data_IF_595381014236
#
_entry.id   IF_595381014236
#
_cell.length_a   1.000
_cell.length_b   1.000
_cell.length_c   1.000
_cell.angle_alpha   90.00
_cell.angle_beta   90.00
_cell.angle_gamma   90.00
#
_symmetry.space_group_name_H-M   'P 1'
#
loop_
_entity.id
_entity.type
_entity.pdbx_description
1 polymer ?
#
# COMPACT_ATOMS: atom_id res chain seq x y z
N UNK A 1 30.89 -17.36 -97.84
CA UNK A 1 29.62 -17.02 -97.12
C UNK A 1 30.03 -17.36 -95.84
N UNK A 2 30.24 -17.20 -94.91
CA UNK A 2 30.27 -17.99 -93.43
C UNK A 2 29.00 -17.11 -92.85
N UNK A 3 27.78 -18.09 -92.05
CA UNK A 3 27.15 -17.88 -91.58
C UNK A 3 26.88 -17.52 -89.87
N UNK A 4 26.85 -16.40 -89.65
CA UNK A 4 27.10 -15.92 -88.31
C UNK A 4 25.65 -16.58 -87.28
N UNK A 5 26.07 -17.77 -86.43
CA UNK A 5 25.14 -18.39 -85.80
C UNK A 5 24.98 -17.55 -84.03
N UNK A 6 23.83 -16.60 -84.16
CA UNK A 6 24.10 -16.00 -82.97
C UNK A 6 22.91 -17.19 -81.46
N UNK A 7 23.44 -17.60 -80.81
CA UNK A 7 23.18 -18.49 -79.70
C UNK A 7 22.38 -17.14 -78.76
N UNK A 8 21.05 -17.37 -78.40
CA UNK A 8 20.64 -16.62 -77.54
C UNK A 8 20.65 -17.52 -75.87
N UNK A 9 21.19 -17.16 -74.90
CA UNK A 9 21.67 -17.74 -73.79
C UNK A 9 20.15 -17.14 -73.15
N UNK A 10 19.29 -17.93 -72.97
CA UNK A 10 18.06 -18.00 -71.99
C UNK A 10 18.42 -17.55 -70.67
N UNK A 11 18.07 -16.58 -70.03
CA UNK A 11 18.35 -16.33 -68.55
C UNK A 11 17.44 -16.83 -67.88
N UNK A 12 17.92 -17.59 -67.19
CA UNK A 12 17.38 -18.48 -66.06
C UNK A 12 16.24 -17.91 -65.07
N UNK A 13 15.22 -17.36 -65.71
CA UNK A 13 13.81 -16.84 -64.16
C UNK A 13 13.87 -17.72 -62.85
N UNK A 14 14.79 -17.19 -61.78
CA UNK A 14 15.18 -17.53 -61.04
C UNK A 14 13.07 -17.65 -60.38
N UNK A 15 12.70 -18.90 -59.94
CA UNK A 15 11.76 -19.10 -59.10
C UNK A 15 11.70 -18.65 -57.81
N UNK A 16 10.56 -17.93 -57.47
CA UNK A 16 10.61 -17.46 -55.82
C UNK A 16 10.58 -18.18 -54.89
N UNK A 17 11.27 -18.39 -54.48
CA UNK A 17 11.70 -19.43 -53.33
C UNK A 17 10.15 -19.72 -52.38
N UNK A 18 9.87 -20.93 -52.59
CA UNK A 18 8.64 -21.14 -51.20
C UNK A 18 8.47 -20.47 -50.04
N UNK A 19 7.33 -20.00 -49.98
CA UNK A 19 6.84 -19.33 -48.98
C UNK A 19 7.25 -20.33 -47.58
N UNK A 20 8.43 -19.91 -47.18
CA UNK A 20 8.60 -21.10 -46.08
C UNK A 20 8.49 -20.71 -44.84
N UNK A 21 8.19 -21.20 -43.73
CA UNK A 21 7.39 -21.47 -42.36
C UNK A 21 7.44 -19.93 -41.70
N UNK A 22 7.93 -18.77 -42.70
CA UNK A 22 8.07 -17.42 -42.31
C UNK A 22 5.84 -16.99 -42.38
N UNK A 23 5.78 -17.03 -43.45
CA UNK A 23 4.50 -16.82 -43.33
C UNK A 23 3.32 -16.75 -42.59
N UNK A 24 3.37 -18.75 -42.24
CA UNK A 24 2.34 -19.07 -41.28
C UNK A 24 2.54 -18.32 -39.73
N UNK A 25 3.93 -18.17 -39.95
CA UNK A 25 4.69 -17.74 -38.26
C UNK A 25 4.08 -16.05 -38.12
N UNK A 26 4.25 -15.32 -39.10
CA UNK A 26 3.41 -14.28 -39.18
C UNK A 26 2.00 -14.06 -38.93
N UNK A 27 0.84 -14.59 -39.89
CA UNK A 27 0.24 -14.92 -39.57
C UNK A 27 -0.36 -15.13 -37.94
N UNK A 28 0.77 -16.03 -37.57
CA UNK A 28 0.30 -16.76 -35.78
C UNK A 28 0.47 -15.67 -35.34
N UNK A 29 1.55 -14.32 -35.63
CA UNK A 29 1.54 -13.62 -34.72
C UNK A 29 0.49 -12.76 -34.71
N UNK A 30 0.46 -12.12 -35.94
CA UNK A 30 -0.91 -11.05 -35.68
C UNK A 30 -2.18 -11.46 -35.17
N UNK A 31 -2.15 -13.38 -35.62
CA UNK A 31 -3.35 -13.14 -34.44
C UNK A 31 -3.14 -13.39 -33.30
N UNK A 32 -2.50 -14.36 -32.55
CA UNK A 32 -1.72 -13.71 -31.42
C UNK A 32 -2.34 -12.68 -30.77
N UNK A 33 -1.42 -11.06 -31.44
CA UNK A 33 -2.02 -10.01 -31.29
C UNK A 33 -3.75 -9.77 -30.88
N UNK A 34 -4.52 -10.16 -32.08
CA UNK A 34 -5.59 -9.60 -32.17
C UNK A 34 -6.55 -10.23 -31.26
N UNK A 35 -6.11 -11.49 -30.83
CA UNK A 35 -6.25 -12.32 -29.13
C UNK A 35 -6.30 -11.74 -27.85
N UNK A 36 -5.16 -11.10 -28.25
CA UNK A 36 -4.10 -10.04 -26.71
C UNK A 36 -5.02 -9.06 -26.49
N UNK A 37 -5.63 -8.25 -28.00
CA UNK A 37 -6.40 -7.16 -27.53
C UNK A 37 -8.01 -7.19 -27.44
N UNK A 38 -8.23 -8.79 -27.42
CA UNK A 38 -9.56 -8.71 -27.16
C UNK A 38 -9.80 -8.91 -25.34
N UNK A 39 -8.57 -8.53 -24.61
CA UNK A 39 -8.45 -8.46 -23.33
C UNK A 39 -8.59 -10.04 -22.31
N UNK A 40 -8.31 -11.43 -23.20
CA UNK A 40 -8.97 -12.04 -22.91
C UNK A 40 -8.76 -12.32 -20.66
N UNK A 41 -9.69 -12.82 -20.39
CA UNK A 41 -9.82 -13.29 -18.96
C UNK A 41 -10.25 -14.31 -18.37
N UNK A 42 -9.59 -14.66 -17.39
CA UNK A 42 -9.46 -15.97 -16.65
C UNK A 42 -10.08 -15.94 -15.39
N UNK A 43 -11.02 -16.69 -15.18
CA UNK A 43 -10.81 -17.26 -13.32
C UNK A 43 -10.21 -17.39 -12.89
N UNK A 44 -8.61 -17.37 -12.24
CA UNK A 44 -7.84 -18.17 -11.63
C UNK A 44 -8.12 -17.88 -10.48
N UNK A 45 -7.62 -18.80 -9.20
CA UNK A 45 -7.57 -19.25 -7.37
C UNK A 45 -6.42 -18.17 -7.30
N UNK A 46 -6.48 -17.14 -6.61
CA UNK A 46 -5.78 -16.08 -5.98
C UNK A 46 -5.96 -16.35 -4.51
N UNK A 47 -4.88 -15.84 -3.42
CA UNK A 47 -5.31 -15.41 -2.33
C UNK A 47 -5.35 -13.97 -2.52
N UNK A 48 -6.85 -13.35 -2.34
CA UNK A 48 -6.79 -12.27 -1.92
C UNK A 48 -6.92 -11.72 -0.37
N UNK A 49 -6.83 -10.51 0.06
CA UNK A 49 -6.94 -9.66 1.49
C UNK A 49 -8.20 -8.71 1.40
N UNK A 50 -9.02 -8.75 2.41
CA UNK A 50 -9.98 -7.77 2.54
C UNK A 50 -9.79 -7.24 4.09
N UNK A 51 -8.89 -5.43 4.05
CA UNK A 51 -8.74 -4.72 4.82
C UNK A 51 -9.73 -3.50 4.96
N UNK A 52 -9.79 -3.35 5.92
CA UNK A 52 -10.60 -2.44 6.56
C UNK A 52 -9.81 -1.50 7.84
N UNK A 53 -8.76 0.10 6.76
CA UNK A 53 -7.74 0.37 7.40
C UNK A 53 -8.37 1.38 8.38
N UNK A 54 -8.08 1.66 9.32
CA UNK A 54 -8.91 3.12 10.33
C UNK A 54 -7.60 3.89 10.84
N UNK A 55 -7.84 4.62 10.48
CA UNK A 55 -6.30 5.87 11.06
C UNK A 55 -6.51 6.55 12.40
N UNK A 56 -6.33 6.85 13.31
CA UNK A 56 -6.47 7.98 14.59
C UNK A 56 -5.60 9.00 13.71
N UNK A 57 -6.88 10.13 14.05
CA UNK A 57 -7.05 11.29 13.64
C UNK A 57 -6.87 12.23 14.76
N UNK A 58 -6.70 11.93 15.85
CA UNK A 58 -6.84 12.59 16.65
C UNK A 58 -5.49 13.35 16.94
N UNK A 59 -5.17 14.51 18.46
CA UNK A 59 -4.03 15.46 18.29
C UNK A 59 -2.97 15.06 18.60
N UNK A 60 -2.76 13.71 19.03
CA UNK A 60 -1.04 13.06 19.38
C UNK A 60 -0.61 13.02 17.93
N UNK A 61 -1.55 12.57 17.43
CA UNK A 61 -0.94 11.52 15.67
C UNK A 61 0.06 12.82 15.10
N UNK A 62 -0.36 14.27 15.52
CA UNK A 62 0.48 15.48 14.79
C UNK A 62 2.01 15.30 15.56
N UNK A 63 2.44 14.71 16.18
CA UNK A 63 3.84 14.41 16.50
C UNK A 63 4.50 14.28 15.06
N UNK A 64 6.14 14.48 15.44
CA UNK A 64 6.59 14.46 14.60
C UNK A 64 7.95 13.25 14.99
N UNK A 65 7.55 12.13 15.53
CA UNK A 65 8.17 11.10 15.80
C UNK A 65 8.54 10.22 14.96
N UNK A 66 7.53 9.62 13.80
CA UNK A 66 7.34 8.40 13.48
C UNK A 66 8.00 8.52 11.85
N UNK A 67 8.42 7.47 11.51
CA UNK A 67 9.09 6.71 10.33
C UNK A 67 10.72 6.34 11.18
N UNK A 68 11.68 5.81 9.71
CA UNK A 68 13.28 5.80 9.94
C UNK A 68 13.77 6.98 10.81
N UNK A 69 15.22 6.64 11.34
CA UNK A 69 16.22 7.98 11.59
C UNK A 69 16.43 8.36 10.73
N UNK A 70 16.41 10.07 10.43
CA UNK A 70 16.57 10.64 9.46
C UNK A 70 15.44 11.38 8.73
N UNK A 71 14.32 10.70 8.74
CA UNK A 71 13.54 11.13 8.03
C UNK A 71 12.12 10.88 8.80
N UNK A 72 12.12 11.50 10.18
CA UNK A 72 10.88 11.56 10.93
C UNK A 72 10.02 12.43 10.31
N UNK A 73 9.06 12.11 10.24
CA UNK A 73 7.53 13.26 9.68
C UNK A 73 6.28 12.66 11.04
N UNK A 74 5.51 13.06 11.24
CA UNK A 74 4.00 13.32 11.82
C UNK A 74 3.19 11.94 11.71
N UNK A 75 2.72 11.42 12.75
CA UNK A 75 2.63 9.66 13.09
C UNK A 75 1.22 9.92 12.01
N UNK A 76 0.47 11.01 11.47
CA UNK A 76 -0.53 10.51 10.82
C UNK A 76 -0.32 10.38 9.20
N UNK A 77 0.93 11.23 9.20
CA UNK A 77 1.44 11.15 7.28
C UNK A 77 2.19 10.28 7.08
N UNK A 78 2.85 9.53 8.43
CA UNK A 78 3.45 8.19 8.51
C UNK A 78 2.66 7.07 8.13
N UNK A 79 1.24 6.90 9.00
CA UNK A 79 0.07 6.25 8.81
C UNK A 79 -0.13 6.48 7.66
N UNK A 80 -0.37 6.92 7.17
CA UNK A 80 -1.03 7.40 5.54
C UNK A 80 0.09 6.90 4.40
N UNK A 81 0.91 6.78 4.18
CA UNK A 81 2.10 6.30 3.88
C UNK A 81 2.27 4.85 3.79
N UNK A 82 1.86 4.14 5.35
CA UNK A 82 2.16 2.88 5.07
C UNK A 82 0.51 2.17 4.63
N UNK A 83 -0.46 2.84 4.82
CA UNK A 83 -1.85 2.52 4.19
C UNK A 83 -1.30 2.77 2.20
N UNK A 84 -1.03 3.58 1.90
CA UNK A 84 -0.90 3.67 0.84
C UNK A 84 0.02 2.74 0.16
N UNK A 85 1.46 2.56 0.71
CA UNK A 85 2.29 1.43 0.76
C UNK A 85 1.42 -0.19 0.60
N UNK A 86 0.97 -0.52 1.62
CA UNK A 86 -0.25 -1.55 1.67
C UNK A 86 -0.62 -1.69 0.47
N UNK A 87 -1.59 -0.95 -0.06
CA UNK A 87 -2.85 -0.85 -0.89
C UNK A 87 -1.99 -1.18 -2.29
N UNK A 88 -0.77 -0.88 -2.40
CA UNK A 88 0.57 -1.09 -3.55
C UNK A 88 0.33 -2.45 -3.40
N UNK A 89 1.10 -3.34 -2.70
CA UNK A 89 1.26 -4.63 -2.31
C UNK A 89 0.20 -5.62 -2.33
N UNK A 90 -0.95 -5.22 -2.06
CA UNK A 90 -1.82 -6.18 -1.99
C UNK A 90 -2.37 -6.56 -3.57
N UNK A 91 -2.46 -7.68 -3.27
CA UNK A 91 -2.56 -8.13 -4.85
C UNK A 91 -4.27 -8.04 -5.46
N UNK A 92 -4.26 -7.65 -6.83
CA UNK A 92 -5.47 -7.61 -7.53
C UNK A 92 -6.74 -8.42 -7.11
N UNK A 93 -8.14 -8.49 -6.52
CA UNK A 93 -9.21 -8.94 -6.51
C UNK A 93 -9.19 -8.29 -4.82
N UNK A 94 -8.00 -7.93 -4.24
CA UNK A 94 -8.27 -7.92 -2.85
C UNK A 94 -9.16 -6.58 -2.81
N UNK A 95 -9.52 -5.82 -1.03
CA UNK A 95 -10.66 -4.99 -0.95
C UNK A 95 -9.70 -4.27 0.43
N UNK A 96 -9.96 -2.86 0.01
CA UNK A 96 -9.37 -1.89 1.11
C UNK A 96 -10.31 -1.02 1.15
N UNK A 97 -10.83 -0.92 2.25
CA UNK A 97 -11.79 0.23 3.20
C UNK A 97 -11.32 1.48 4.12
N UNK A 98 -11.75 2.48 3.97
CA UNK A 98 -10.92 3.67 4.88
C UNK A 98 -11.94 4.22 5.59
N UNK A 99 -11.09 4.43 7.27
CA UNK A 99 -12.16 4.67 7.75
C UNK A 99 -11.09 5.67 8.92
N UNK A 100 -11.82 6.34 9.68
CA UNK A 100 -10.70 7.50 10.60
C UNK A 100 -11.55 7.47 12.08
N UNK A 101 -10.46 7.44 13.15
CA UNK A 101 -10.78 7.48 14.90
C UNK A 101 -10.86 8.50 15.28
N UNK A 102 -11.93 9.12 15.96
CA UNK A 102 -11.52 10.49 16.81
C UNK A 102 -12.39 10.49 17.33
N UNK A 103 -12.22 11.41 18.99
CA UNK A 103 -13.41 11.05 19.92
C UNK A 103 -12.75 9.34 20.50
N UNK A 104 -14.55 8.89 20.19
CA UNK A 104 -14.55 7.59 20.93
C UNK A 104 -14.73 6.36 19.76
N UNK A 105 -15.11 6.93 18.69
CA UNK A 105 -15.55 6.48 17.85
C UNK A 105 -14.65 5.98 16.73
N UNK A 106 -15.37 4.91 15.81
CA UNK A 106 -14.88 4.82 14.47
C UNK A 106 -15.70 5.39 13.49
N UNK A 107 -15.50 5.94 12.10
CA UNK A 107 -15.83 6.12 11.62
C UNK A 107 -15.18 5.82 9.89
N UNK A 108 -16.55 4.82 9.29
CA UNK A 108 -16.10 4.62 8.10
C UNK A 108 -16.07 5.72 6.96
N UNK A 109 -15.06 5.80 6.12
CA UNK A 109 -15.10 7.04 4.98
C UNK A 109 -15.59 6.27 3.64
N UNK A 110 -15.38 5.10 3.44
CA UNK A 110 -16.08 3.43 2.05
C UNK A 110 -15.76 2.54 3.04
N UNK A 111 -16.69 1.55 2.41
CA UNK A 111 -16.66 0.48 2.29
C UNK A 111 -15.76 -0.31 1.74
N UNK A 112 -14.94 -1.32 1.76
CA UNK A 112 -14.07 -2.42 1.16
C UNK A 112 -14.37 -2.23 -0.23
N UNK A 113 -13.43 -2.01 -0.87
CA UNK A 113 -13.75 -1.94 -2.67
C UNK A 113 -12.57 -2.39 -3.43
N UNK A 114 -12.51 -2.93 -4.28
CA UNK A 114 -11.00 -3.62 -5.19
C UNK A 114 -10.32 -2.72 -5.25
N UNK A 115 -9.05 -3.28 -4.75
CA UNK A 115 -7.87 -2.42 -4.78
C UNK A 115 -7.50 -1.80 -6.53
N UNK A 116 -7.26 -2.52 -6.93
CA UNK A 116 -6.57 -2.42 -8.59
C UNK A 116 -7.56 -1.63 -9.80
N UNK A 117 -8.91 -1.84 -9.27
CA UNK A 117 -9.92 -0.74 -10.34
C UNK A 117 -10.06 0.15 -9.43
N UNK A 118 -9.80 0.71 -8.00
CA UNK A 118 -10.36 1.81 -7.46
C UNK A 118 -8.67 2.45 -6.83
N UNK A 119 -7.48 1.73 -7.35
CA UNK A 119 -6.57 2.41 -6.62
C UNK A 119 -6.20 3.88 -6.58
N UNK A 120 -6.31 5.10 -7.57
CA UNK A 120 -6.33 6.27 -7.52
C UNK A 120 -7.35 7.25 -6.75
N UNK A 121 -8.72 6.24 -6.38
CA UNK A 121 -9.76 6.88 -5.61
C UNK A 121 -9.40 6.48 -4.04
N UNK A 122 -8.71 5.31 -3.63
CA UNK A 122 -8.42 5.16 -2.12
C UNK A 122 -7.01 5.99 -1.84
N UNK A 123 -6.06 6.28 -2.63
CA UNK A 123 -4.84 6.94 -3.38
C UNK A 123 -5.59 8.36 -2.39
N UNK A 124 -6.13 8.66 -3.47
CA UNK A 124 -6.85 10.71 -3.02
C UNK A 124 -7.78 10.35 -1.65
N UNK A 125 -8.45 9.37 -1.14
CA UNK A 125 -9.08 9.41 -0.11
C UNK A 125 -8.06 9.30 1.18
N UNK A 126 -6.89 8.42 1.03
CA UNK A 126 -6.14 8.67 2.01
C UNK A 126 -5.47 10.34 2.01
N UNK A 127 -4.97 10.63 0.67
CA UNK A 127 -3.80 12.01 1.00
C UNK A 127 -5.08 12.96 1.74
N UNK A 128 -6.67 12.88 1.55
CA UNK A 128 -7.63 14.00 1.85
C UNK A 128 -7.36 13.75 3.58
N UNK A 129 -6.71 12.65 4.21
CA UNK A 129 -6.99 12.12 5.89
C UNK A 129 -6.40 13.19 5.92
N UNK A 130 -6.87 14.45 7.28
CA UNK A 130 -6.42 15.11 7.91
C UNK A 130 -6.84 15.33 9.48
N UNK A 131 -5.85 15.44 10.32
CA UNK A 131 -5.91 16.02 11.34
C UNK A 131 -7.01 17.10 12.08
N UNK A 132 -7.37 17.86 10.86
CA UNK A 132 -8.34 18.79 11.17
C UNK A 132 -9.36 18.07 10.83
N UNK A 133 -9.95 16.95 9.98
CA UNK A 133 -11.15 16.09 10.03
C UNK A 133 -11.61 16.00 11.75
N UNK A 134 -10.62 15.73 12.73
CA UNK A 134 -11.28 15.66 14.20
C UNK A 134 -11.90 16.69 14.66
N UNK A 135 -13.58 16.28 14.83
CA UNK A 135 -14.20 17.77 15.87
C UNK A 135 -13.99 17.85 16.76
N UNK A 136 -13.14 16.92 18.09
CA UNK A 136 -12.72 16.85 19.29
C UNK A 136 -11.44 16.63 19.85
N UNK A 137 -10.89 17.18 20.85
CA UNK A 137 -9.75 16.92 21.09
C UNK A 137 -9.69 15.86 21.93
N UNK A 138 -10.54 15.00 21.91
CA UNK A 138 -10.54 14.05 23.07
C UNK A 138 -10.15 12.81 22.07
N UNK A 139 -9.19 11.75 22.81
CA UNK A 139 -8.89 10.33 22.39
C UNK A 139 -9.41 9.14 23.40
N UNK A 140 -10.49 8.24 23.41
CA UNK A 140 -10.73 7.20 24.10
C UNK A 140 -10.42 6.25 22.94
N UNK A 141 -8.91 5.99 23.06
CA UNK A 141 -8.57 4.46 21.78
C UNK A 141 -9.35 3.51 21.87
N UNK A 142 -9.47 2.39 23.22
CA UNK A 142 -9.85 1.58 23.43
C UNK A 142 -11.93 1.80 22.97
N UNK A 143 -12.42 2.49 23.33
CA UNK A 143 -13.70 2.80 22.85
C UNK A 143 -13.76 2.77 20.87
N UNK A 144 -12.67 3.81 20.56
CA UNK A 144 -12.80 3.99 19.57
C UNK A 144 -12.61 2.57 18.23
N UNK A 145 -11.86 1.42 19.28
CA UNK A 145 -11.13 0.37 18.65
C UNK A 145 -12.44 -0.93 18.50
N UNK A 146 -12.78 -0.47 19.95
CA UNK A 146 -14.26 -1.40 19.74
C UNK A 146 -15.27 -1.04 18.95
N UNK A 147 -15.34 0.33 18.45
CA UNK A 147 -16.23 0.92 17.69
C UNK A 147 -15.93 0.20 16.18
N UNK A 148 -14.78 0.56 15.87
CA UNK A 148 -14.26 -0.26 14.73
C UNK A 148 -14.24 -1.78 14.37
N UNK A 149 -14.12 -2.28 15.53
CA UNK A 149 -14.46 -4.16 15.39
C UNK A 149 -16.39 -4.04 15.25
N UNK A 150 -17.19 -3.23 16.22
CA UNK A 150 -18.60 -3.44 15.49
C UNK A 150 -18.81 -2.99 14.42
N UNK A 151 -18.21 -1.91 13.50
CA UNK A 151 -18.64 -1.49 12.30
C UNK A 151 -18.13 -2.46 11.11
N UNK A 152 -17.44 -3.53 11.66
CA UNK A 152 -16.40 -4.45 10.32
C UNK A 152 -17.84 -5.53 10.80
N UNK A 153 -18.34 -5.64 11.77
CA UNK A 153 -19.28 -6.97 11.84
C UNK A 153 -21.00 -6.21 11.01
N UNK A 154 -20.72 -4.80 11.35
CA UNK A 154 -22.08 -4.76 10.75
C UNK A 154 -21.99 -4.79 9.72
N UNK A 155 -20.89 -4.41 8.57
CA UNK A 155 -20.78 -4.82 7.32
C UNK A 155 -20.40 -5.64 6.96
N UNK A 156 -20.25 -7.03 7.66
CA UNK A 156 -20.41 -8.55 7.53
C UNK A 156 -21.78 -8.98 7.39
N UNK A 157 -22.36 -8.48 8.26
CA UNK A 157 -24.01 -8.56 8.42
C UNK A 157 -24.58 -8.33 7.30
N UNK A 158 -24.16 -7.05 6.95
CA UNK A 158 -24.69 -6.11 5.52
C UNK A 158 -24.78 -6.90 4.35
N UNK A 159 -23.18 -7.66 3.78
CA UNK A 159 -23.24 -8.59 3.07
C UNK A 159 -23.81 -9.78 3.03
N UNK A 160 -24.81 -10.14 4.00
CA UNK A 160 -25.06 -11.27 3.77
C UNK A 160 -24.00 -12.27 4.31
N UNK A 161 -22.92 -12.00 4.95
CA UNK A 161 -22.18 -13.02 5.92
C UNK A 161 -21.45 -13.15 5.52
N UNK A 162 -21.23 -14.01 4.08
CA UNK A 162 -20.51 -14.50 3.35
C UNK A 162 -18.79 -14.41 2.86
N UNK A 163 -19.03 -12.27 2.49
CA UNK A 163 -17.51 -11.52 1.59
C UNK A 163 -17.21 -11.02 2.87
N UNK A 164 -18.43 -10.43 3.74
CA UNK A 164 -17.68 -9.49 5.08
C UNK A 164 -17.09 -10.11 6.16
N UNK A 165 -17.61 -11.43 6.53
CA UNK A 165 -16.67 -12.33 7.69
C UNK A 165 -15.34 -12.78 7.35
N UNK A 166 -14.77 -12.11 6.15
CA UNK A 166 -12.99 -11.81 6.18
C UNK A 166 -12.53 -10.47 6.34
N UNK A 167 -13.20 -9.53 6.12
CA UNK A 167 -12.32 -8.03 6.49
C UNK A 167 -11.82 -8.23 7.97
N UNK A 168 -10.19 -7.92 7.59
CA UNK A 168 -9.92 -7.40 8.72
C UNK A 168 -9.44 -6.06 8.77
N UNK A 169 -9.65 -5.88 10.51
CA UNK A 169 -9.30 -4.60 11.29
C UNK A 169 -7.86 -3.91 10.92
N UNK A 170 -7.24 -2.85 10.50
CA UNK A 170 -5.77 -2.61 10.68
C UNK A 170 -5.86 -1.40 11.30
N UNK A 171 -6.15 -1.11 12.86
CA UNK A 171 -5.82 -0.28 13.74
C UNK A 171 -4.71 0.81 13.49
N UNK A 172 -4.90 1.89 13.46
CA UNK A 172 -3.43 2.83 13.13
C UNK A 172 -3.81 3.78 14.53
N UNK A 173 -2.34 3.87 16.08
CA UNK A 173 -2.90 4.18 16.73
C UNK A 173 -1.52 4.88 17.41
N UNK A 174 -1.26 5.91 18.12
CA UNK A 174 -0.21 5.64 19.22
C UNK A 174 -0.58 5.11 20.63
N UNK A 175 -2.06 4.91 20.49
CA UNK A 175 -2.15 4.74 22.12
C UNK A 175 -3.05 5.56 22.93
N UNK A 176 -2.67 7.01 22.66
CA UNK A 176 -2.60 8.26 23.64
C UNK A 176 -4.08 8.16 24.29
N UNK A 177 -4.53 8.11 25.38
CA UNK A 177 -5.93 8.38 25.74
C UNK A 177 -5.72 9.86 26.12
N UNK A 178 -6.99 10.68 25.44
CA UNK A 178 -6.55 11.56 26.21
C UNK A 178 -8.52 11.75 26.54
N UNK A 179 -8.54 13.04 27.61
CA UNK A 179 -7.96 12.43 29.13
C UNK A 179 -7.75 10.98 29.63
N UNK A 180 -6.69 10.48 30.34
CA UNK A 180 -6.02 9.08 30.53
C UNK A 180 -7.43 8.62 31.83
N UNK A 181 -7.79 7.78 31.21
CA UNK A 181 -8.64 6.61 31.76
C UNK A 181 -8.01 6.19 33.01
N UNK A 182 -8.63 5.78 34.40
CA UNK A 182 -8.51 5.35 35.10
C UNK A 182 -8.72 3.60 34.99
N UNK A 183 -7.63 3.08 35.06
CA UNK A 183 -7.85 1.76 34.85
C UNK A 183 -8.80 1.10 35.48
N UNK A 184 -9.09 0.88 36.52
CA UNK A 184 -10.23 0.39 37.54
C UNK A 184 -12.06 0.89 36.34
N UNK A 185 -11.93 1.90 35.19
CA UNK A 185 -13.06 2.52 34.52
C UNK A 185 -12.74 2.33 33.60
N UNK A 186 -11.89 1.62 32.63
CA UNK A 186 -11.49 1.20 31.61
C UNK A 186 -12.37 0.77 30.67
N UNK A 187 -13.08 1.17 29.67
CA UNK A 187 -13.79 0.10 28.91
C UNK A 187 -13.60 -1.25 28.87
N UNK A 188 -14.69 -1.95 29.10
CA UNK A 188 -14.22 -3.54 28.85
C UNK A 188 -14.55 -3.77 26.87
N UNK A 189 -14.06 -4.71 26.49
CA UNK A 189 -14.44 -5.35 25.30
C UNK A 189 -15.37 -5.84 25.39
N UNK A 190 -17.10 -5.43 24.62
CA UNK A 190 -18.60 -6.56 25.16
C UNK A 190 -18.39 -7.46 23.97
N UNK A 191 -17.62 -7.42 22.82
CA UNK A 191 -17.83 -8.97 22.18
C UNK A 191 -16.91 -9.94 22.87
N UNK A 192 -16.50 -11.18 22.03
CA UNK A 192 -15.92 -12.10 21.88
C UNK A 192 -14.44 -11.71 21.67
N UNK A 193 -13.32 -12.39 21.82
CA UNK A 193 -12.07 -12.86 21.62
C UNK A 193 -12.22 -13.03 20.36
N UNK A 194 -11.62 -12.27 19.22
CA UNK A 194 -11.47 -13.47 18.34
C UNK A 194 -12.78 -12.81 17.10
N UNK A 195 -13.63 -12.08 17.39
CA UNK A 195 -14.86 -11.53 17.01
C UNK A 195 -14.59 -10.44 15.58
N UNK A 196 -13.57 -10.42 15.80
CA UNK A 196 -12.88 -9.92 14.06
C UNK A 196 -11.42 -9.87 14.34
N UNK A 197 -10.88 -10.39 12.79
CA UNK A 197 -9.42 -10.24 12.77
C UNK A 197 -8.94 -9.05 12.62
N UNK A 198 -7.69 -9.03 12.45
CA UNK A 198 -7.22 -8.32 12.11
C UNK A 198 -5.85 -7.96 12.90
N UNK A 199 -5.48 -6.29 13.28
CA UNK A 199 -4.36 -5.51 13.38
C UNK A 199 -4.04 -4.55 13.89
N UNK A 200 -3.53 -4.39 15.39
CA UNK A 200 -3.47 -2.80 15.84
C UNK A 200 -1.80 -2.23 15.54
N UNK A 201 -1.40 -1.08 14.98
CA UNK A 201 -0.96 -0.83 14.60
C UNK A 201 -0.24 -0.17 15.14
N UNK A 202 1.01 -0.13 16.30
CA UNK A 202 1.57 1.01 17.14
C UNK A 202 2.33 2.14 15.98
N UNK A 203 1.93 3.16 16.19
CA UNK A 203 2.78 4.28 15.70
C UNK A 203 3.30 5.35 16.53
N UNK A 204 4.23 6.04 16.69
CA UNK A 204 5.30 6.63 17.18
C UNK A 204 6.53 6.17 17.78
N UNK A 205 7.36 7.48 18.35
CA UNK A 205 8.54 7.05 19.34
C UNK A 205 8.17 6.44 20.72
N UNK A 206 9.00 5.93 21.09
CA UNK A 206 9.42 5.72 22.80
C UNK A 206 9.20 6.88 23.47
N UNK A 207 9.94 7.93 23.38
CA UNK A 207 9.91 9.23 24.17
C UNK A 207 8.89 10.00 23.97
N UNK A 208 8.48 10.60 25.08
CA UNK A 208 7.47 11.68 25.65
C UNK A 208 8.17 12.90 24.67
N UNK A 209 6.95 13.84 24.42
CA UNK A 209 7.48 14.57 23.11
C UNK A 209 5.91 15.44 23.46
N UNK A 210 6.44 17.05 23.10
CA UNK A 210 4.98 17.87 23.06
C UNK A 210 4.16 17.53 21.79
N UNK A 211 2.82 17.67 22.37
CA UNK A 211 1.64 17.36 20.89
C UNK A 211 1.89 18.65 20.59
N UNK A 212 1.52 19.29 19.63
CA UNK A 212 1.45 20.14 18.71
C UNK A 212 0.15 20.25 18.33
N UNK A 213 -0.15 21.76 18.27
CA UNK A 213 -1.63 21.84 17.76
C UNK A 213 -1.25 22.94 16.57
N UNK A 214 -2.51 22.83 15.48
CA UNK A 214 -2.29 23.11 13.79
C UNK A 214 -3.05 24.00 13.61
N UNK A 215 -2.33 25.00 13.04
CA UNK A 215 -3.60 26.22 12.33
C UNK A 215 -4.38 26.12 11.25
N UNK A 216 -5.05 26.58 10.64
CA UNK A 216 -6.20 26.30 9.79
C UNK A 216 -5.37 25.95 8.56
N UNK A 217 -3.95 26.20 7.96
CA UNK A 217 -3.57 25.72 6.92
C UNK A 217 -2.92 24.34 6.91
N UNK A 218 -2.84 24.12 8.34
CA UNK A 218 -2.04 22.62 8.76
C UNK A 218 -0.66 23.00 9.34
N UNK A 219 0.20 24.32 9.79
CA UNK A 219 1.16 23.67 10.05
C UNK A 219 0.97 23.97 11.47
N UNK A 220 2.54 23.50 12.40
CA UNK A 220 2.16 24.02 14.06
C UNK A 220 2.11 25.37 14.59
N UNK A 221 1.20 25.35 15.26
CA UNK A 221 1.03 27.12 15.68
C UNK A 221 1.50 26.81 17.20
N UNK A 222 1.95 26.06 17.69
CA UNK A 222 2.36 25.86 18.81
C UNK A 222 2.55 24.56 19.61
N UNK A 223 2.71 24.37 20.91
CA UNK A 223 2.55 22.74 21.84
C UNK A 223 1.74 23.05 22.54
N UNK A 224 0.92 22.15 23.08
CA UNK A 224 0.01 21.82 24.28
C UNK A 224 0.65 22.19 25.34
N UNK A 225 0.32 23.21 26.41
CA UNK A 225 1.07 23.64 27.32
C UNK A 225 -0.10 22.26 28.84
N UNK A 226 0.51 21.80 29.96
CA UNK A 226 0.02 21.38 30.81
C UNK A 226 -1.19 21.45 31.57
N UNK A 227 -1.51 22.74 31.34
CA UNK A 227 -2.73 23.43 32.25
C UNK A 227 -3.53 23.43 31.31
N UNK A 228 -3.20 23.94 29.82
CA UNK A 228 -4.08 23.53 28.50
C UNK A 228 -5.03 22.38 28.19
N UNK A 229 -4.54 21.02 28.87
CA UNK A 229 -5.05 19.38 28.52
C UNK A 229 -5.65 19.04 29.72
N UNK A 230 -7.01 18.77 29.38
CA UNK A 230 -7.16 17.53 31.28
C UNK A 230 -6.02 16.66 31.57
N UNK A 231 -5.54 16.65 32.77
CA UNK A 231 -4.74 15.78 33.17
C UNK A 231 -5.78 14.74 33.44
N UNK A 232 -6.25 14.55 33.37
CA UNK A 232 -7.72 13.52 34.62
C UNK A 232 -9.31 13.33 33.66
N UNK A 233 -9.59 12.20 33.56
CA UNK A 233 -10.92 12.25 33.07
C UNK A 233 -12.18 12.61 34.21
N UNK A 234 -12.89 13.65 34.09
CA UNK A 234 -13.85 14.56 35.16
C UNK A 234 -14.74 13.26 35.42
N UNK A 235 -15.16 11.96 34.73
CA UNK A 235 -15.96 10.95 35.50
C UNK A 235 -15.02 10.12 36.40
N UNK A 236 -13.84 9.91 35.99
CA UNK A 236 -12.81 9.52 36.99
C UNK A 236 -12.59 10.17 38.14
N UNK A 237 -12.55 11.24 38.08
CA UNK A 237 -12.26 12.43 39.30
C UNK A 237 -13.55 12.30 40.55
N UNK A 238 -14.37 11.38 40.52
CA UNK A 238 -14.81 11.26 41.49
C UNK A 238 -15.53 12.57 41.55
N UNK A 239 -17.27 12.98 41.32
CA UNK A 239 -17.31 14.16 42.33
C UNK A 239 -17.58 13.89 43.92
N UNK A 240 -17.17 14.72 44.40
CA UNK A 240 -17.06 15.26 45.81
C UNK A 240 -18.86 14.94 46.01
N UNK A 241 -18.79 13.36 46.79
CA UNK A 241 -20.42 14.24 46.83
C UNK A 241 -21.09 14.32 47.99
N UNK A 242 -21.64 15.51 47.80
CA UNK A 242 -22.24 16.26 48.99
C UNK A 242 -23.58 15.94 48.85
N UNK A 243 -23.89 15.03 48.54
CA UNK A 243 -25.32 14.23 48.90
C UNK A 243 -25.52 12.76 47.97
N UNK A 244 -25.30 11.53 49.14
CA UNK A 244 -25.80 10.59 49.18
C UNK A 244 -26.15 9.27 48.09
N UNK A 245 -24.92 9.26 46.67
CA UNK A 245 -24.78 8.29 45.84
C UNK A 245 -23.82 7.81 45.99
N UNK A 246 -23.66 6.54 45.92
CA UNK A 246 -22.69 5.64 45.98
C UNK A 246 -21.24 6.27 45.08
N UNK A 247 -20.41 6.17 46.19
CA UNK A 247 -19.02 6.66 45.89
C UNK A 247 -18.70 5.39 45.14
N UNK A 248 -18.29 5.39 43.52
CA UNK A 248 -17.36 4.58 43.15
C UNK A 248 -16.19 4.09 44.09
N UNK A 249 -16.22 3.15 44.58
CA UNK A 249 -15.42 2.18 45.86
C UNK A 249 -14.02 2.66 45.48
N UNK A 250 -13.47 3.14 45.99
CA UNK A 250 -11.66 3.13 45.77
C UNK A 250 -10.24 4.40 44.80
N UNK A 251 -11.38 5.19 44.35
CA UNK A 251 -10.43 6.44 44.00
C UNK A 251 -10.65 7.52 45.01
N UNK A 252 -9.48 7.59 45.72
CA UNK A 252 -8.93 9.06 46.48
C UNK A 252 -8.86 9.83 46.11
N UNK A 253 -9.59 11.02 46.41
CA UNK A 253 -9.34 12.25 45.47
C UNK A 253 -7.76 13.05 46.30
N UNK A 254 -6.95 12.54 46.90
CA UNK A 254 -5.88 13.20 47.33
C UNK A 254 -4.76 12.29 45.67
N UNK A 255 -4.81 10.81 45.04
CA UNK A 255 -4.25 10.25 44.21
C UNK A 255 -5.00 10.86 43.12
N UNK A 256 -6.36 11.75 42.79
CA UNK A 256 -6.67 12.22 41.55
C UNK A 256 -5.76 14.09 41.76
N UNK A 257 -5.38 14.54 42.93
CA UNK A 257 -4.28 15.60 43.00
C UNK A 257 -3.32 15.39 42.26
N UNK A 258 -2.68 14.46 42.67
CA UNK A 258 -0.83 14.51 42.93
C UNK A 258 -0.80 14.04 41.48
N UNK A 259 -1.99 13.31 40.72
CA UNK A 259 -2.18 13.28 38.81
C UNK A 259 -1.96 14.35 38.05
N UNK A 260 -2.97 15.11 38.66
CA UNK A 260 -3.20 16.56 38.05
C UNK A 260 -1.63 17.44 38.43
N UNK A 261 -1.28 17.02 39.39
CA UNK A 261 0.17 17.89 39.88
C UNK A 261 1.60 17.45 38.75
N UNK A 262 1.11 16.21 38.59
CA UNK A 262 2.36 15.06 37.18
C UNK A 262 1.64 15.16 36.21
N UNK A 263 0.98 15.68 35.88
CA UNK A 263 0.39 15.57 34.47
C UNK A 263 1.36 15.51 33.41
N UNK A 264 1.24 14.85 32.30
CA UNK A 264 1.78 14.55 31.19
C UNK A 264 1.57 14.51 30.26
N UNK A 265 -0.09 14.61 30.14
CA UNK A 265 -0.72 14.55 29.05
C UNK A 265 -0.59 15.55 27.71
N UNK A 266 -0.21 16.63 27.87
CA UNK A 266 0.40 17.07 26.44
C UNK A 266 1.53 16.67 26.17
N UNK A 267 2.03 15.73 26.39
CA UNK A 267 2.88 14.68 25.89
C UNK A 267 2.62 13.61 25.57
N UNK A 268 3.18 13.63 24.42
CA UNK A 268 2.56 11.79 23.44
C UNK A 268 3.72 10.88 23.55
N UNK A 269 3.66 9.78 24.01
CA UNK A 269 4.82 8.48 23.44
C UNK A 269 3.92 7.53 22.78
N UNK A 270 4.30 6.59 22.02
CA UNK A 270 3.52 5.18 21.73
C UNK A 270 3.71 4.25 23.11
N UNK A 271 2.11 3.94 23.49
CA UNK A 271 2.04 3.50 24.33
C UNK A 271 1.56 1.76 24.29
N UNK A 272 2.77 1.44 23.78
CA UNK A 272 3.15 -0.19 23.14
C UNK A 272 2.49 -1.43 24.31
N UNK A 273 2.76 -0.98 25.43
CA UNK A 273 1.81 -1.95 26.53
C UNK A 273 0.78 -1.70 26.47
N UNK A 274 0.00 -0.81 26.45
CA UNK A 274 -1.84 -0.27 26.26
C UNK A 274 -2.12 -1.25 24.84
N UNK A 275 -1.37 -1.00 23.64
CA UNK A 275 -1.92 -1.78 22.91
C UNK A 275 -1.71 -2.79 22.73
N UNK A 276 -0.96 -3.59 23.26
CA UNK A 276 -0.63 -4.87 23.25
C UNK A 276 -1.43 -5.60 24.41
N UNK A 277 -1.75 -4.59 25.17
CA UNK A 277 -3.12 -5.11 26.30
C UNK A 277 -4.38 -5.22 25.48
N UNK A 278 -4.87 -4.38 24.90
CA UNK A 278 -6.02 -4.05 23.59
C UNK A 278 -6.50 -5.52 22.85
N UNK A 279 -4.79 -5.31 22.07
CA UNK A 279 -4.97 -6.88 21.33
C UNK A 279 -5.21 -8.19 21.72
N UNK A 280 -4.40 -8.32 22.58
CA UNK A 280 -4.87 -9.50 23.98
C UNK A 280 -6.41 -9.46 24.49
N UNK A 281 -6.95 -8.64 24.58
CA UNK A 281 -8.35 -8.33 25.18
C UNK A 281 -9.24 -8.69 23.63
N UNK A 282 -9.04 -7.81 22.69
CA UNK A 282 -9.98 -8.17 21.23
C UNK A 282 -9.68 -9.34 20.39
N UNK A 283 -8.47 -9.74 20.43
CA UNK A 283 -7.92 -11.09 19.45
C UNK A 283 -7.27 -10.57 18.40
N UNK A 284 -6.78 -9.32 18.42
CA UNK A 284 -6.09 -8.86 17.30
C UNK A 284 -4.76 -8.99 17.42
N UNK A 285 -4.30 -8.80 16.38
CA UNK A 285 -2.64 -8.92 16.62
C UNK A 285 -2.11 -7.77 16.88
N UNK A 286 -0.88 -7.08 17.23
CA UNK A 286 0.07 -6.42 17.37
C UNK A 286 1.02 -6.31 16.59
N UNK A 287 1.38 -5.21 15.91
CA UNK A 287 2.49 -4.67 15.27
C UNK A 287 3.47 -3.18 15.66
N UNK A 288 4.31 -3.16 16.29
CA UNK A 288 4.93 -1.57 16.00
C UNK A 288 5.20 -1.31 14.74
N UNK A 289 4.90 -0.54 14.25
CA UNK A 289 4.99 0.31 12.93
C UNK A 289 6.73 0.74 12.33
N UNK A 290 7.11 -0.01 11.80
CA UNK A 290 8.74 0.01 11.44
C UNK A 290 8.71 0.62 9.83
N UNK A 291 9.31 -0.34 8.89
CA UNK A 291 8.96 0.11 7.31
C UNK A 291 8.05 -0.31 6.72
N UNK A 292 7.47 0.73 5.36
CA UNK A 292 6.32 0.24 4.75
C UNK A 292 6.58 -1.53 4.22
N UNK A 293 7.69 -1.85 4.07
CA UNK A 293 7.57 -2.92 3.29
C UNK A 293 7.05 -4.03 4.46
N UNK A 294 8.02 -4.04 6.15
CA UNK A 294 7.36 -5.03 6.69
C UNK A 294 6.45 -4.72 7.18
N UNK A 295 5.43 -3.54 7.35
CA UNK A 295 3.98 -3.30 7.63
C UNK A 295 3.35 -4.50 6.41
N UNK A 296 3.64 -3.64 4.66
CA UNK A 296 3.03 -4.63 3.83
C UNK A 296 3.33 -6.51 3.66
N UNK A 297 4.63 -6.63 4.16
CA UNK A 297 4.84 -7.92 4.63
C UNK A 297 4.26 -8.93 5.81
N UNK A 298 3.68 -7.97 6.70
CA UNK A 298 2.75 -8.38 7.98
C UNK A 298 1.08 -8.84 7.44
N UNK A 299 0.89 -7.80 6.29
CA UNK A 299 -0.25 -7.97 5.90
C UNK A 299 -0.85 -8.82 4.95
N UNK A 300 0.46 -9.32 4.37
CA UNK A 300 0.20 -10.32 3.31
C UNK A 300 0.76 -11.57 3.68
N UNK A 301 0.50 -11.97 5.71
CA UNK A 301 0.40 -13.16 5.61
C UNK A 301 -0.75 -13.74 5.36
N UNK A 302 -0.74 -15.21 5.72
CA UNK A 302 -1.25 -16.19 5.17
C UNK A 302 -2.38 -16.22 5.91
N UNK A 303 -2.84 -15.98 7.06
CA UNK A 303 -3.85 -15.76 8.04
C UNK A 303 -4.48 -14.78 7.91
N UNK A 304 -4.52 -13.75 7.37
CA UNK A 304 -5.38 -12.52 6.99
C UNK A 304 -5.79 -13.01 5.35
N UNK A 305 -5.04 -13.96 4.74
CA UNK A 305 -5.52 -14.35 3.02
C UNK A 305 -6.82 -15.33 2.87
N UNK A 306 -7.85 -15.13 1.79
CA UNK A 306 -8.66 -16.55 1.30
C UNK A 306 -8.15 -16.35 0.21
N UNK A 307 -8.63 -17.70 -0.66
CA UNK A 307 -8.43 -18.39 -1.62
C UNK A 307 -9.44 -17.87 -2.53
N UNK A 308 -9.80 -16.83 -3.87
CA UNK A 308 -11.02 -16.35 -4.04
C UNK A 308 -10.85 -16.70 -5.67
N UNK A 309 -11.84 -16.99 -6.29
CA UNK A 309 -11.09 -17.02 -7.99
C UNK A 309 -11.70 -15.49 -8.38
N UNK A 310 -10.36 -14.63 -8.99
CA UNK A 310 -10.44 -13.44 -9.18
C UNK A 310 -10.42 -13.09 -11.10
N UNK A 311 -11.08 -12.36 -11.36
CA UNK A 311 -11.26 -12.54 -13.10
C UNK A 311 -9.25 -11.71 -13.32
N UNK A 312 -8.57 -12.21 -13.99
CA UNK A 312 -7.35 -12.02 -14.33
C UNK A 312 -7.50 -12.02 -15.76
N UNK A 313 -7.00 -10.50 -16.02
CA UNK A 313 -6.10 -10.61 -17.34
C UNK A 313 -5.28 -11.16 -17.83
N UNK A 314 -5.19 -12.17 -19.18
CA UNK A 314 -4.01 -12.74 -19.66
C UNK A 314 -4.09 -12.41 -20.85
N UNK A 315 -4.19 -11.44 -20.84
CA UNK A 315 -3.82 -10.95 -22.57
C UNK A 315 -1.98 -10.72 -22.79
N UNK A 316 -1.46 -10.92 -21.63
CA UNK A 316 0.06 -10.71 -22.30
C UNK A 316 0.44 -11.93 -22.39
N UNK A 317 -0.25 -12.70 -21.85
CA UNK A 317 0.48 -14.22 -22.41
C UNK A 317 0.34 -14.54 -23.91
N UNK A 318 -1.46 -14.25 -24.38
CA UNK A 318 -1.17 -14.12 -26.71
C UNK A 318 0.29 -12.73 -26.90
N UNK A 319 0.14 -11.67 -26.62
CA UNK A 319 1.45 -10.86 -26.80
C UNK A 319 2.38 -11.07 -26.65
N UNK A 320 2.86 -11.91 -25.38
CA UNK A 320 3.68 -12.43 -25.37
C UNK A 320 4.52 -13.39 -25.98
N UNK A 321 3.66 -14.50 -27.02
CA UNK A 321 3.98 -15.18 -27.25
C UNK A 321 4.03 -15.22 -29.02
N UNK A 322 3.46 -14.22 -29.31
CA UNK A 322 3.70 -13.27 -30.61
C UNK A 322 4.92 -12.18 -30.98
N UNK A 323 5.44 -12.14 -29.64
CA UNK A 323 6.76 -11.27 -29.41
C UNK A 323 8.04 -12.39 -30.12
N UNK A 324 7.74 -13.75 -29.66
CA UNK A 324 8.68 -14.35 -29.52
C UNK A 324 8.57 -15.38 -30.75
N UNK A 325 7.18 -15.40 -31.60
CA UNK A 325 7.19 -15.62 -33.00
C UNK A 325 7.66 -14.56 -33.88
N UNK A 326 7.69 -13.27 -33.67
CA UNK A 326 8.36 -12.31 -34.26
C UNK A 326 9.66 -12.05 -34.04
N UNK A 327 10.65 -12.42 -32.93
CA UNK A 327 11.70 -12.48 -32.57
C UNK A 327 12.73 -13.61 -33.19
N UNK A 328 11.75 -14.51 -33.28
CA UNK A 328 12.48 -16.02 -34.30
C UNK A 328 12.51 -15.53 -36.13
N UNK A 329 11.51 -15.38 -35.98
CA UNK A 329 11.27 -14.40 -37.51
C UNK A 329 12.35 -13.66 -37.91
N UNK A 330 12.39 -12.55 -37.06
CA UNK A 330 13.53 -11.78 -37.52
C UNK A 330 14.87 -12.01 -36.93
N UNK A 331 15.24 -12.81 -35.70
CA UNK A 331 16.34 -13.29 -35.85
C UNK A 331 16.69 -14.28 -36.65
N UNK A 332 16.40 -15.02 -37.34
CA UNK A 332 16.59 -15.94 -38.17
C UNK A 332 17.27 -15.33 -39.67
N UNK A 333 16.68 -14.00 -39.84
CA UNK A 333 17.15 -13.46 -40.61
C UNK A 333 18.74 -12.91 -40.62
N UNK A 334 18.92 -11.87 -39.48
CA UNK A 334 20.40 -11.94 -39.24
C UNK A 334 21.12 -12.67 -39.37
N UNK A 335 21.03 -13.87 -38.91
CA UNK A 335 22.08 -15.09 -39.04
C UNK A 335 22.21 -15.72 -40.25
N UNK A 336 20.75 -15.87 -41.47
CA UNK A 336 21.29 -15.74 -42.79
C UNK A 336 21.76 -14.59 -43.55
N UNK A 337 22.21 -13.47 -43.15
CA UNK A 337 22.65 -12.36 -44.06
C UNK A 337 23.85 -12.63 -43.65
N UNK A 338 24.79 -13.41 -42.93
CA UNK A 338 26.32 -13.51 -42.33
C UNK A 338 27.28 -14.36 -43.31
N UNK A 339 26.33 -15.50 -44.18
CA UNK A 339 27.50 -16.91 -45.07
C UNK A 339 27.88 -16.23 -46.62
N UNK A 340 27.56 -15.10 -47.19
CA UNK A 340 27.66 -14.66 -48.34
C UNK A 340 28.81 -13.61 -48.07
N UNK A 341 29.52 -13.78 -47.86
CA UNK A 341 30.86 -12.99 -47.32
C UNK A 341 31.50 -13.70 -48.60
N UNK A 342 31.10 -13.05 -49.98
CA UNK A 342 32.13 -13.04 -51.13
C UNK A 342 33.77 -12.55 -50.96
N UNK A 343 34.67 -13.52 -51.32
CA UNK A 343 35.75 -13.19 -50.97
C UNK A 343 36.44 -11.79 -51.76
N UNK A 344 36.73 -10.93 -51.30
CA UNK A 344 37.38 -9.67 -52.20
C UNK A 344 38.26 -10.21 -52.66
N UNK A 345 38.37 -10.33 -54.27
CA UNK A 345 39.66 -10.59 -54.62
C UNK A 345 40.50 -9.32 -54.78
N UNK A 346 42.15 -9.76 -54.31
CA UNK A 346 43.09 -8.57 -54.27
C UNK A 346 43.05 -8.13 -55.67
N UNK A 347 43.06 -7.08 -55.83
CA UNK A 347 43.34 -6.40 -56.60
C UNK A 347 45.13 -5.98 -56.92
N UNK A 348 45.66 -6.68 -57.86
CA UNK A 348 47.84 -6.19 -58.10
C UNK A 348 47.80 -4.85 -57.53
N UNK A 349 48.69 -4.50 -56.73
CA UNK A 349 49.17 -3.22 -56.54
C UNK A 349 50.19 -2.65 -57.72
N UNK A 350 49.29 -1.47 -57.96
CA UNK A 350 50.13 -0.70 -59.63
C UNK A 350 51.29 -0.09 -58.35
N UNK A 351 52.33 -0.08 -59.31
CA UNK A 351 53.66 0.58 -58.47
C UNK A 351 53.62 1.70 -59.25
N UNK A 352 53.36 3.06 -58.19
CA UNK A 352 53.94 4.13 -58.77
C UNK A 352 55.36 4.74 -59.06
N UNK A 353 55.85 5.39 -59.76
CA UNK A 353 57.06 5.47 -60.57
C UNK A 353 57.10 6.94 -59.75
N UNK A 354 58.26 7.09 -58.67
CA UNK A 354 58.41 8.35 -58.41
C UNK A 354 59.49 9.42 -59.17
N UNK A 355 59.23 9.68 -60.02
CA UNK A 355 59.65 11.01 -60.49
C UNK A 355 60.91 12.11 -59.40
N UNK A 356 61.33 12.69 -59.74
CA UNK A 356 62.11 13.61 -58.96
C UNK A 356 62.05 15.04 -58.63
N UNK A 357 61.70 15.77 -57.86
CA UNK A 357 61.82 17.18 -57.81
C UNK A 357 63.06 17.93 -58.54
N UNK A 358 62.44 19.44 -58.52
CA UNK A 358 63.21 20.62 -59.28
C UNK A 358 63.55 20.81 -57.76
N UNK A 359 64.33 21.43 -57.36
CA UNK A 359 64.94 22.61 -56.40
C UNK A 359 64.69 23.86 -57.05
N UNK A 360 64.21 24.84 -56.64
CA UNK A 360 64.76 26.07 -56.19
C UNK A 360 64.08 27.30 -55.86
N UNK A 361 64.30 28.70 -55.27
CA UNK A 361 65.54 28.56 -54.79
C UNK A 361 65.40 29.42 -53.12
#
# INVERSE_FOLDING_TARGET
MKAIGETVTGAAVKRPAAPGKRLPLMLLACLLLLISLGNPSLNLPRQTYDFMFVLDITGSMNVADAGPPGARQRRLAFARQLVRRAVEEIPCGSRAGLGVFTEHRTFLLFAPVEVCENHLVIWSMIDEIDGRMAWAELSEVAKGLYSGIESIRTLAAMEGGNAAGNTHLVFMTDGHEAPPVHPALRPRFRGQTGDAGGLIVGIGGSEPVPIPYLDDDGQVAGYWAQDEVMQVDRHSAGRPSTQGGEAMAGIDGSDVRERIARGTEHLSSLRESYLKQLAAETGLDYLRAGTGEAFARALLDSRYGRQQRVVTNVAWIPAALSLLCLLYVFGSHAQSGKTTGEPRGRRPARRLRVDAAPRYP
#
